data_IF_105853645694
#
_entry.id   IF_105853645694
#
_cell.length_a   1.000
_cell.length_b   1.000
_cell.length_c   1.000
_cell.angle_alpha   90.00
_cell.angle_beta   90.00
_cell.angle_gamma   90.00
#
_symmetry.space_group_name_H-M   'P 1'
#
loop_
_entity.id
_entity.type
_entity.pdbx_description
1 polymer ?
#
# COMPACT_ATOMS: atom_id res chain seq x y z
N UNK A 1 44.82 -23.22 54.12
CA UNK A 1 44.49 -22.32 53.27
C UNK A 1 43.40 -22.06 52.30
N UNK A 2 43.07 -21.12 52.28
CA UNK A 2 41.61 -20.47 51.80
C UNK A 2 41.53 -19.31 50.89
N UNK A 3 40.85 -19.87 49.35
CA UNK A 3 41.37 -19.10 48.29
C UNK A 3 40.08 -18.80 48.20
N UNK A 4 40.30 -17.02 48.68
CA UNK A 4 38.95 -16.35 47.91
C UNK A 4 38.60 -16.13 46.66
N UNK A 5 37.66 -16.52 46.36
CA UNK A 5 36.77 -16.71 44.70
C UNK A 5 36.42 -15.13 44.92
N UNK A 6 36.86 -13.98 44.10
CA UNK A 6 35.82 -12.32 43.61
C UNK A 6 34.94 -12.92 42.46
N UNK A 7 33.80 -13.17 42.99
CA UNK A 7 32.57 -13.16 41.71
C UNK A 7 32.66 -11.40 41.55
N UNK A 8 33.21 -11.22 39.84
CA UNK A 8 32.69 -9.99 39.54
C UNK A 8 31.69 -10.45 38.71
N UNK A 9 30.37 -9.56 39.37
CA UNK A 9 29.25 -9.12 38.60
C UNK A 9 29.48 -8.16 37.59
N UNK A 10 29.00 -8.86 36.17
CA UNK A 10 28.72 -8.53 35.15
C UNK A 10 27.52 -8.03 34.87
N UNK A 11 27.21 -6.47 35.33
CA UNK A 11 25.84 -5.88 34.85
C UNK A 11 25.33 -6.11 33.74
N UNK A 12 24.29 -7.03 33.28
CA UNK A 12 24.05 -6.80 31.83
C UNK A 12 23.34 -5.98 31.84
N UNK A 13 23.23 -4.47 31.18
CA UNK A 13 22.03 -3.84 30.51
C UNK A 13 21.16 -4.69 29.53
N UNK A 14 20.43 -4.67 30.32
CA UNK A 14 18.91 -5.56 29.33
C UNK A 14 18.45 -3.97 28.45
N UNK A 15 18.78 -3.65 27.33
CA UNK A 15 18.32 -2.87 26.42
C UNK A 15 16.67 -3.76 26.31
N UNK A 16 16.10 -3.21 27.01
CA UNK A 16 14.33 -3.27 26.32
C UNK A 16 14.76 -2.94 25.50
N UNK A 17 14.55 -3.15 24.01
CA UNK A 17 14.17 -3.97 22.83
C UNK A 17 12.53 -3.42 22.97
N UNK A 18 11.76 -2.10 22.48
CA UNK A 18 10.70 -2.28 22.83
C UNK A 18 9.56 -3.36 21.96
N UNK A 19 9.53 -4.15 22.42
CA UNK A 19 8.51 -5.60 21.82
C UNK A 19 7.38 -4.59 21.08
N UNK A 20 7.52 -4.35 20.04
CA UNK A 20 6.74 -3.80 19.15
C UNK A 20 5.93 -4.89 19.11
N UNK A 21 4.24 -4.84 20.30
CA UNK A 21 3.29 -6.10 20.09
C UNK A 21 3.03 -5.81 18.50
N UNK A 22 2.29 -7.01 18.73
CA UNK A 22 1.81 -7.04 16.86
C UNK A 22 0.31 -7.07 17.56
N UNK A 23 0.09 -5.81 17.52
CA UNK A 23 -1.01 -5.08 17.88
C UNK A 23 -1.76 -4.62 16.66
N UNK A 24 -2.88 -4.14 16.55
CA UNK A 24 -4.03 -4.35 16.17
C UNK A 24 -3.22 -3.47 14.68
N UNK A 25 -3.85 -3.80 12.98
CA UNK A 25 -3.69 -3.25 11.90
C UNK A 25 -3.52 -2.02 12.26
N UNK A 26 -4.74 -1.23 12.97
CA UNK A 26 -4.78 -0.02 13.05
C UNK A 26 -3.65 1.06 13.71
N UNK A 27 -2.90 0.56 14.57
CA UNK A 27 -1.92 0.75 15.30
C UNK A 27 -0.38 0.76 14.61
N UNK A 28 -0.64 -0.50 13.89
CA UNK A 28 0.22 -0.47 12.69
C UNK A 28 0.50 0.69 11.00
N UNK A 29 -0.81 1.07 11.11
CA UNK A 29 -1.48 2.01 10.24
C UNK A 29 -0.66 3.53 10.53
N UNK A 30 -1.10 3.94 11.94
CA UNK A 30 -0.74 5.25 12.06
C UNK A 30 0.78 5.45 12.45
N UNK A 31 1.52 4.63 12.78
CA UNK A 31 3.16 4.62 13.02
C UNK A 31 3.73 4.61 11.48
N UNK A 32 2.76 3.44 10.40
CA UNK A 32 3.48 3.93 9.50
C UNK A 32 3.61 5.37 8.53
N UNK A 33 2.27 5.96 8.84
CA UNK A 33 2.11 7.41 8.44
C UNK A 33 2.92 7.93 8.39
N UNK A 34 4.05 8.48 9.39
CA UNK A 34 5.06 9.30 9.63
C UNK A 34 5.94 8.72 9.57
N UNK A 35 6.55 7.42 9.33
CA UNK A 35 7.54 6.45 9.10
C UNK A 35 7.85 6.20 7.53
N UNK A 36 6.26 6.38 6.82
CA UNK A 36 6.38 5.75 5.44
C UNK A 36 6.89 7.35 5.06
N UNK A 37 6.18 8.83 5.66
CA UNK A 37 6.46 10.03 4.98
C UNK A 37 7.87 10.43 4.95
N UNK A 38 8.64 9.47 6.30
CA UNK A 38 9.85 10.06 6.45
C UNK A 38 10.57 9.27 5.58
N UNK A 39 10.60 7.90 4.96
CA UNK A 39 11.01 6.60 4.48
C UNK A 39 10.99 7.58 2.92
N UNK A 40 9.59 7.56 2.94
CA UNK A 40 9.64 8.41 0.97
C UNK A 40 10.98 9.33 1.09
N UNK A 41 10.94 10.40 2.00
CA UNK A 41 11.66 11.28 1.57
C UNK A 41 13.28 10.75 1.96
N UNK A 42 13.82 9.98 2.67
CA UNK A 42 14.65 9.24 2.53
C UNK A 42 14.89 8.47 1.75
N UNK A 43 14.28 7.80 0.86
CA UNK A 43 14.62 6.97 -0.36
C UNK A 43 14.73 8.06 -1.54
N UNK A 44 13.78 8.83 -1.42
CA UNK A 44 13.46 10.57 -2.16
C UNK A 44 15.32 10.70 -2.21
N UNK A 45 15.71 11.48 -1.29
CA UNK A 45 16.86 12.08 -0.96
C UNK A 45 18.24 10.95 -1.18
N UNK A 46 17.92 9.64 -1.27
CA UNK A 46 19.19 8.59 -1.68
C UNK A 46 19.17 8.78 -2.95
N UNK A 47 18.26 8.69 -3.75
CA UNK A 47 18.18 8.56 -5.03
C UNK A 47 18.64 10.56 -5.61
N UNK A 48 18.80 11.30 -5.35
CA UNK A 48 19.14 12.56 -5.17
C UNK A 48 17.56 13.20 -5.86
N UNK A 49 16.56 12.70 -5.48
CA UNK A 49 15.32 13.16 -5.92
C UNK A 49 14.43 13.75 -5.34
N UNK A 50 13.60 14.86 -5.93
CA UNK A 50 12.66 15.29 -4.78
C UNK A 50 11.48 13.99 -4.29
N UNK A 51 10.41 14.56 -3.19
CA UNK A 51 9.54 13.56 -2.84
C UNK A 51 8.66 13.06 -4.37
N UNK A 52 8.22 14.38 -4.74
CA UNK A 52 7.45 13.94 -6.24
C UNK A 52 7.96 13.35 -7.28
N UNK A 53 9.61 13.60 -7.69
CA UNK A 53 10.34 12.56 -8.56
C UNK A 53 10.46 10.77 -8.49
N UNK A 54 10.19 11.57 -6.93
CA UNK A 54 10.48 9.83 -6.38
C UNK A 54 9.07 9.15 -6.50
N UNK A 55 8.15 10.00 -5.84
CA UNK A 55 6.63 9.12 -6.15
C UNK A 55 6.35 9.77 -7.63
N UNK A 56 7.05 9.78 -8.62
CA UNK A 56 6.93 9.74 -10.27
C UNK A 56 6.06 8.03 -10.65
N UNK A 57 6.16 7.42 -9.50
CA UNK A 57 5.40 6.30 -10.24
C UNK A 57 3.70 6.38 -9.44
N UNK A 58 3.81 7.46 -9.63
CA UNK A 58 2.22 8.16 -9.34
C UNK A 58 1.41 8.42 -11.12
N UNK A 59 0.20 7.58 -11.02
CA UNK A 59 -0.62 7.65 -11.98
C UNK A 59 -1.46 9.05 -11.65
N UNK A 60 -1.27 10.12 -12.53
CA UNK A 60 -2.12 11.22 -12.32
C UNK A 60 -3.08 11.26 -13.21
N UNK A 61 -3.25 10.80 -14.41
CA UNK A 61 -4.33 10.81 -15.31
C UNK A 61 -4.25 9.62 -16.06
N UNK A 62 -5.48 8.70 -16.69
CA UNK A 62 -6.00 8.03 -16.96
C UNK A 62 -6.35 8.37 -18.44
N UNK A 63 -5.88 8.07 -19.79
CA UNK A 63 -6.94 8.12 -20.94
C UNK A 63 -8.59 7.71 -20.68
N UNK A 64 -9.34 8.75 -21.33
CA UNK A 64 -10.77 8.01 -21.01
C UNK A 64 -11.44 7.96 -19.37
N UNK A 65 -10.91 8.48 -18.23
CA UNK A 65 -11.40 8.84 -17.24
C UNK A 65 -11.46 10.10 -16.49
N UNK A 66 -12.22 10.50 -15.99
CA UNK A 66 -12.44 11.88 -15.54
C UNK A 66 -12.38 11.92 -14.12
N UNK A 67 -12.00 13.32 -13.49
CA UNK A 67 -12.13 13.09 -11.92
C UNK A 67 -11.52 11.89 -11.29
N UNK A 68 -10.66 11.11 -11.47
CA UNK A 68 -9.96 10.20 -11.11
C UNK A 68 -8.32 11.07 -10.18
N UNK A 69 -8.29 9.95 -8.72
CA UNK A 69 -7.46 10.78 -7.68
C UNK A 69 -6.12 10.05 -8.14
N UNK A 70 -5.13 10.79 -8.08
CA UNK A 70 -3.29 10.88 -8.11
C UNK A 70 -3.52 9.41 -7.37
N UNK A 71 -2.67 8.18 -7.94
CA UNK A 71 -2.45 7.29 -6.78
C UNK A 71 -0.92 7.18 -7.27
N UNK A 72 -0.39 6.37 -6.11
CA UNK A 72 1.13 6.03 -6.10
C UNK A 72 1.22 4.86 -4.79
N UNK A 73 2.41 4.23 -5.06
CA UNK A 73 2.54 3.54 -3.73
C UNK A 73 2.71 4.70 -2.22
N UNK A 74 2.31 4.06 -1.34
CA UNK A 74 2.27 4.92 -0.03
C UNK A 74 3.18 4.33 1.13
N UNK A 75 4.36 3.21 0.80
CA UNK A 75 4.94 3.19 1.97
C UNK A 75 5.38 1.64 1.71
N UNK A 76 6.03 0.83 2.25
CA UNK A 76 6.43 -0.51 2.36
C UNK A 76 5.43 -0.98 2.27
N UNK A 77 5.93 -2.33 1.01
CA UNK A 77 5.14 -3.31 0.79
C UNK A 77 5.24 -4.44 1.68
N UNK A 78 4.53 -5.27 2.44
CA UNK A 78 4.38 -6.26 3.47
C UNK A 78 4.15 -7.64 2.11
N UNK A 79 5.20 -8.39 1.81
CA UNK A 79 5.79 -9.58 0.94
C UNK A 79 5.30 -10.89 2.05
N UNK A 80 4.56 -11.87 1.88
CA UNK A 80 4.73 -13.16 2.27
C UNK A 80 5.04 -13.06 3.88
N UNK A 81 4.34 -11.91 4.23
CA UNK A 81 4.06 -11.75 5.76
C UNK A 81 5.33 -10.87 6.30
N UNK A 82 6.42 -10.28 5.56
CA UNK A 82 7.92 -9.67 5.56
C UNK A 82 7.71 -8.50 4.85
N UNK A 83 8.14 -7.23 5.85
CA UNK A 83 8.40 -5.70 5.19
C UNK A 83 9.25 -5.83 4.03
N UNK A 84 8.90 -5.16 3.20
CA UNK A 84 9.96 -5.34 1.75
C UNK A 84 9.93 -4.24 1.09
N UNK A 85 11.35 -3.58 0.87
CA UNK A 85 11.53 -2.29 0.31
C UNK A 85 11.64 -2.15 -1.48
N UNK A 86 10.85 -3.91 -1.74
CA UNK A 86 9.75 -3.31 -3.35
C UNK A 86 9.11 -2.49 -3.57
N UNK A 87 9.18 -1.68 -4.89
CA UNK A 87 8.41 -0.74 -5.10
C UNK A 87 7.87 -1.58 -6.44
N UNK A 88 6.48 -1.14 -6.23
CA UNK A 88 5.24 -1.80 -6.90
C UNK A 88 5.38 -0.81 -7.93
N UNK A 89 5.81 -0.85 -9.32
CA UNK A 89 5.57 0.49 -10.37
C UNK A 89 4.28 0.37 -10.62
N UNK A 90 3.17 1.59 -10.64
CA UNK A 90 2.27 2.00 -11.05
C UNK A 90 2.33 1.82 -12.73
N UNK A 91 1.70 1.54 -13.24
CA UNK A 91 1.24 1.24 -14.79
C UNK A 91 -0.24 1.95 -15.67
N UNK A 92 0.02 2.76 -16.43
CA UNK A 92 -1.24 3.15 -17.12
C UNK A 92 -2.47 1.95 -17.60
N UNK A 93 -3.40 2.03 -17.65
CA UNK A 93 -4.52 1.15 -18.64
C UNK A 93 -4.52 1.52 -19.83
N UNK A 94 -4.90 0.56 -20.47
CA UNK A 94 -5.12 0.67 -22.27
C UNK A 94 -6.43 1.17 -22.02
N UNK A 95 -7.19 1.73 -23.12
CA UNK A 95 -8.94 2.44 -23.66
C UNK A 95 -9.67 1.51 -23.34
N UNK A 96 -8.61 -0.01 -24.14
CA UNK A 96 -9.86 -1.06 -23.72
C UNK A 96 -10.45 -1.60 -22.20
N UNK A 97 -9.15 -1.18 -20.95
CA UNK A 97 -9.34 -1.53 -20.45
C UNK A 97 -9.70 -0.53 -19.41
N UNK A 98 -9.86 0.64 -20.00
CA UNK A 98 -11.07 1.73 -19.34
C UNK A 98 -12.65 1.37 -19.42
N UNK A 99 -12.52 0.70 -20.26
CA UNK A 99 -14.20 1.02 -20.87
C UNK A 99 -14.96 -0.53 -20.18
N UNK A 100 -13.86 -1.65 -19.89
CA UNK A 100 -14.52 -2.60 -18.70
C UNK A 100 -14.50 -2.14 -17.72
N UNK A 101 -13.75 -1.06 -16.79
CA UNK A 101 -13.79 -0.50 -15.62
C UNK A 101 -15.11 0.28 -15.17
N UNK A 102 -15.00 1.09 -16.29
CA UNK A 102 -16.59 1.73 -16.32
C UNK A 102 -17.68 0.97 -16.88
N UNK A 103 -17.83 -0.43 -17.30
CA UNK A 103 -18.94 -0.80 -17.27
C UNK A 103 -18.70 -1.35 -15.58
N UNK A 104 -17.54 -2.24 -15.09
CA UNK A 104 -17.60 -2.58 -13.95
C UNK A 104 -17.88 -1.22 -12.50
N UNK A 105 -17.76 -0.25 -12.70
CA UNK A 105 -18.40 0.42 -11.43
C UNK A 105 -19.52 1.07 -11.95
N UNK A 106 -20.42 1.00 -13.40
CA UNK A 106 -21.42 1.47 -13.32
C UNK A 106 -22.37 0.51 -13.08
N UNK A 107 -22.02 -1.67 -13.07
CA UNK A 107 -22.85 -2.20 -12.32
C UNK A 107 -22.95 -1.92 -10.76
N UNK A 108 -21.59 -1.17 -10.34
CA UNK A 108 -21.36 -1.59 -8.96
C UNK A 108 -22.74 0.11 -8.23
N UNK A 109 -23.01 0.76 -9.23
CA UNK A 109 -23.74 2.15 -8.93
C UNK A 109 -22.39 3.29 -8.10
N UNK A 110 -21.30 2.74 -8.49
CA UNK A 110 -19.95 3.35 -7.81
C UNK A 110 -19.44 4.43 -9.10
N UNK A 111 -18.70 4.96 -8.46
CA UNK A 111 -17.71 6.31 -8.85
C UNK A 111 -16.13 5.67 -8.98
N UNK A 112 -15.66 5.76 -10.28
CA UNK A 112 -13.83 5.17 -10.19
C UNK A 112 -13.20 6.20 -9.44
N UNK A 113 -12.86 5.68 -8.26
CA UNK A 113 -11.62 6.56 -7.58
C UNK A 113 -10.36 6.84 -8.42
N UNK A 114 -10.06 5.61 -8.63
CA UNK A 114 -8.35 5.31 -9.61
C UNK A 114 -8.32 4.07 -10.39
N UNK A 115 -7.35 3.74 -11.24
CA UNK A 115 -7.09 2.32 -11.85
C UNK A 115 -6.54 2.46 -12.56
N UNK A 116 -5.45 1.66 -12.20
CA UNK A 116 -3.80 1.67 -12.03
C UNK A 116 -3.59 -0.09 -12.39
N UNK A 117 -2.64 -0.14 -13.75
CA UNK A 117 -1.75 -1.46 -13.44
C UNK A 117 -0.61 -1.67 -12.36
N UNK A 118 0.03 -2.93 -11.77
CA UNK A 118 0.91 -3.21 -11.04
C UNK A 118 2.28 -3.74 -11.52
N UNK A 119 2.96 -3.97 -11.69
CA UNK A 119 4.08 -4.24 -11.50
C UNK A 119 5.47 -4.41 -10.67
N UNK A 120 6.43 -5.25 -10.75
CA UNK A 120 7.26 -5.18 -9.74
C UNK A 120 8.21 -6.09 -10.13
N UNK A 121 10.19 -6.10 -9.50
CA UNK A 121 10.53 -7.12 -10.21
C UNK A 121 10.24 -8.55 -9.68
N UNK A 122 9.52 -8.27 -8.74
CA UNK A 122 9.10 -9.71 -8.14
C UNK A 122 7.85 -10.23 -8.89
N UNK A 123 7.76 -11.13 -9.79
CA UNK A 123 6.42 -11.39 -10.54
C UNK A 123 5.76 -12.09 -9.73
N UNK A 124 6.11 -13.27 -8.79
CA UNK A 124 5.41 -13.96 -8.17
C UNK A 124 5.36 -13.64 -6.57
N UNK A 125 4.32 -13.53 -5.91
CA UNK A 125 4.13 -13.64 -4.24
C UNK A 125 2.75 -14.01 -4.37
N UNK A 126 2.93 -15.30 -3.00
CA UNK A 126 1.71 -15.50 -2.37
C UNK A 126 0.83 -14.62 -1.25
N UNK A 127 1.02 -13.69 -0.86
CA UNK A 127 0.38 -12.93 -0.57
C UNK A 127 1.29 -11.38 -0.24
N UNK A 128 0.92 -10.13 -0.69
CA UNK A 128 1.34 -8.64 -1.00
C UNK A 128 0.28 -7.74 -0.07
N UNK A 129 0.35 -7.18 1.22
CA UNK A 129 -0.13 -6.01 1.47
C UNK A 129 0.41 -4.84 0.84
N UNK A 130 -0.50 -4.00 0.29
CA UNK A 130 0.36 -2.89 -0.41
C UNK A 130 -0.79 -1.81 0.09
N UNK A 131 0.43 -0.68 0.48
CA UNK A 131 -0.60 0.82 0.68
C UNK A 131 -0.27 1.48 -0.71
N UNK A 132 -1.29 1.64 -0.83
CA UNK A 132 -2.19 2.85 -1.69
C UNK A 132 -1.94 4.10 -1.48
N UNK A 133 -0.94 5.12 -1.87
CA UNK A 133 -1.70 6.67 -1.15
C UNK A 133 -2.44 7.04 -2.37
N UNK A 134 -3.84 7.73 -2.37
CA UNK A 134 -4.47 7.96 -3.19
C UNK A 134 -4.96 9.34 -2.42
N UNK A 135 -4.43 10.53 -2.94
CA UNK A 135 -4.76 11.53 -2.30
C UNK A 135 -6.00 12.43 -2.78
N UNK A 136 -6.94 12.56 -1.40
CA UNK A 136 -8.31 12.74 -1.49
C UNK A 136 -9.17 11.81 -0.95
N UNK A 137 -8.67 10.75 -0.77
CA UNK A 137 -9.30 9.62 0.14
C UNK A 137 -9.38 9.77 1.65
N UNK A 138 -10.80 9.34 2.42
CA UNK A 138 -10.57 10.14 3.85
C UNK A 138 -11.03 8.91 4.11
N UNK A 139 -10.83 8.79 5.41
CA UNK A 139 -11.84 7.77 6.36
C UNK A 139 -12.80 7.27 6.21
N UNK A 140 -13.40 6.19 6.28
CA UNK A 140 -15.38 5.90 6.51
C UNK A 140 -15.89 5.95 4.99
N UNK A 141 -14.94 5.99 3.87
CA UNK A 141 -15.30 6.11 2.75
C UNK A 141 -15.10 4.50 2.36
N UNK A 142 -16.74 3.94 1.37
CA UNK A 142 -16.88 2.57 0.90
C UNK A 142 -16.24 2.53 0.08
N UNK A 143 -15.14 1.96 -0.18
CA UNK A 143 -13.91 1.93 -1.30
C UNK A 143 -13.99 0.60 -1.94
N UNK A 144 -14.42 -0.28 -2.71
CA UNK A 144 -14.09 -1.27 -2.99
C UNK A 144 -12.85 -1.56 -4.31
N UNK A 145 -12.16 -2.80 -4.19
CA UNK A 145 -10.95 -2.81 -5.12
C UNK A 145 -11.11 -4.36 -5.88
N UNK A 146 -11.11 -3.53 -7.13
CA UNK A 146 -10.96 -4.95 -8.20
C UNK A 146 -9.97 -5.08 -8.74
N UNK A 147 -9.38 -6.86 -8.96
CA UNK A 147 -8.20 -7.07 -9.81
C UNK A 147 -8.87 -7.59 -11.00
N UNK A 148 -8.46 -7.19 -12.04
CA UNK A 148 -8.90 -8.41 -13.66
C UNK A 148 -8.08 -9.15 -13.43
N UNK A 149 -8.37 -10.43 -13.39
CA UNK A 149 -7.85 -12.09 -13.56
C UNK A 149 -8.88 -12.69 -14.85
N UNK A 150 -7.80 -12.99 -15.55
CA UNK A 150 -8.30 -13.63 -16.45
C UNK A 150 -9.43 -13.45 -17.43
N UNK A 151 -9.27 -11.71 -17.48
CA UNK A 151 -10.53 -10.73 -18.04
C UNK A 151 -11.85 -10.56 -17.42
N UNK A 152 -11.55 -11.23 -15.72
CA UNK A 152 -12.90 -11.15 -14.68
C UNK A 152 -12.48 -10.24 -13.98
N UNK A 153 -13.39 -9.01 -13.07
CA UNK A 153 -13.15 -8.59 -12.57
C UNK A 153 -13.33 -9.40 -10.87
N UNK A 154 -12.71 -9.33 -9.62
CA UNK A 154 -12.31 -10.23 -8.48
C UNK A 154 -11.99 -8.97 -7.56
N UNK A 155 -12.93 -8.91 -6.82
CA UNK A 155 -13.01 -8.11 -5.63
C UNK A 155 -11.80 -8.46 -4.86
N UNK A 156 -11.04 -7.57 -4.38
CA UNK A 156 -9.84 -7.79 -3.56
C UNK A 156 -9.86 -7.38 -1.73
N UNK A 157 -9.35 -7.84 -0.82
CA UNK A 157 -9.38 -7.51 0.77
C UNK A 157 -8.91 -5.90 0.43
N UNK A 158 -10.15 -5.16 0.60
CA UNK A 158 -9.10 -3.88 1.16
C UNK A 158 -8.96 -4.10 2.91
N UNK A 159 -7.63 -3.92 3.48
CA UNK A 159 -7.20 -4.16 4.79
C UNK A 159 -7.91 -2.62 5.63
N UNK A 160 -7.47 -1.74 5.06
CA UNK A 160 -7.66 -0.36 5.67
C UNK A 160 -7.89 0.46 4.52
N UNK A 161 -8.65 1.97 5.19
CA UNK A 161 -8.86 2.93 4.12
C UNK A 161 -8.73 3.90 5.41
N UNK A 162 -7.74 4.40 5.09
CA UNK A 162 -7.80 6.25 5.73
C UNK A 162 -7.36 7.50 5.16
N UNK A 163 -7.38 8.32 5.92
CA UNK A 163 -6.53 10.07 5.04
C UNK A 163 -5.43 9.82 4.34
N UNK A 164 -6.21 9.77 2.73
CA UNK A 164 -5.21 10.19 1.73
C UNK A 164 -4.74 7.93 1.20
N UNK A 165 -5.01 6.96 2.04
CA UNK A 165 -4.34 6.01 1.58
C UNK A 165 -5.76 4.61 1.89
N UNK A 166 -5.33 3.69 0.61
CA UNK A 166 -5.77 2.51 0.49
C UNK A 166 -4.55 1.42 0.84
N UNK A 167 -5.25 0.70 1.64
CA UNK A 167 -4.45 -1.27 1.86
C UNK A 167 -4.98 -2.15 1.22
N UNK A 168 -4.38 -2.34 0.10
CA UNK A 168 -4.78 -3.82 -0.39
C UNK A 168 -4.36 -5.19 -0.28
N UNK A 169 -4.40 -6.30 0.39
CA UNK A 169 -4.25 -7.70 -0.06
C UNK A 169 -4.22 -8.42 -1.24
N UNK A 170 -3.54 -8.42 -1.96
CA UNK A 170 -2.69 -9.11 -3.22
C UNK A 170 -2.30 -10.57 -3.60
N UNK A 171 -2.57 -11.31 -4.39
CA UNK A 171 -1.67 -12.46 -4.42
C UNK A 171 -1.26 -12.72 -5.85
N UNK A 172 -1.06 -11.51 -6.74
CA UNK A 172 -0.53 -11.10 -8.00
C UNK A 172 -0.66 -9.78 -8.53
N UNK A 173 0.44 -9.66 -9.46
CA UNK A 173 0.23 -8.31 -10.05
C UNK A 173 -1.29 -8.27 -10.83
N UNK A 174 -1.43 -7.19 -11.51
CA UNK A 174 -2.64 -6.92 -12.47
C UNK A 174 -3.16 -5.54 -12.12
N UNK A 175 -4.22 -5.10 -12.98
CA UNK A 175 -5.12 -4.14 -13.14
C UNK A 175 -5.40 -4.35 -12.08
N UNK A 176 -5.67 -3.38 -11.41
CA UNK A 176 -6.52 -2.46 -10.44
C UNK A 176 -7.15 -1.36 -10.30
N UNK A 177 -8.59 -1.69 -10.18
CA UNK A 177 -10.22 -0.50 -9.94
C UNK A 177 -10.43 -0.59 -8.39
N UNK A 178 -10.14 0.86 -8.18
CA UNK A 178 -10.55 1.91 -7.41
C UNK A 178 -11.97 2.10 -7.35
N UNK A 179 -12.96 2.18 -6.48
CA UNK A 179 -13.99 2.44 -7.00
C UNK A 179 -14.90 2.74 -5.32
N UNK A 180 -15.19 3.76 -5.20
CA UNK A 180 -16.06 4.21 -4.38
C UNK A 180 -17.32 3.88 -4.91
N UNK A 181 -18.32 2.95 -3.80
CA UNK A 181 -19.57 2.94 -3.90
C UNK A 181 -20.58 3.02 -2.58
N UNK A 182 -21.86 3.37 -3.29
CA UNK A 182 -22.70 4.27 -1.86
C UNK A 182 -22.84 3.01 -0.68
N UNK A 183 -22.64 3.48 0.40
CA UNK A 183 -22.92 2.86 1.66
C UNK A 183 -24.33 2.21 1.50
N UNK A 184 -24.40 0.82 1.82
CA UNK A 184 -25.71 0.49 1.80
C UNK A 184 -26.36 1.23 3.02
N UNK A 185 -27.39 1.69 2.79
CA UNK A 185 -28.71 2.39 3.65
C UNK A 185 -29.50 1.55 4.69
#
# INVERSE_FOLDING_TARGET
MKKLLALALAGAMIASLPVMAAGSPSASAVVATSSVSATIEQAAAAESKTVGEYVNNAVVEVAGLTDTLPIGQGGHVIINGAPSNFVFELTKPSKAEVSLAKAQATTLGGKIISFVGTKSAINKFETAQVNFYIKGVTAGQNIKVFQMVNGEWVELKVAEIREDHVVVNMTSHGKLLFVEVPSAQ
#
